data_IF_375303876850
#
_entry.id   IF_375303876850
#
_cell.length_a   1.000
_cell.length_b   1.000
_cell.length_c   1.000
_cell.angle_alpha   90.00
_cell.angle_beta   90.00
_cell.angle_gamma   90.00
#
_symmetry.space_group_name_H-M   'P 1'
#
loop_
_entity.id
_entity.type
_entity.pdbx_description
1 polymer ?
#
# COMPACT_ATOMS: atom_id res chain seq x y z
N UNK A 1 29.61 -53.87 63.70
CA UNK A 1 29.77 -52.84 62.57
C UNK A 1 28.08 -52.26 61.57
N UNK A 2 27.86 -51.60 62.19
CA UNK A 2 26.52 -51.07 61.77
C UNK A 2 26.70 -49.43 61.97
N UNK A 3 27.35 -48.96 62.33
CA UNK A 3 27.99 -47.58 62.83
C UNK A 3 28.22 -46.36 61.64
N UNK A 4 28.36 -46.78 60.60
CA UNK A 4 28.66 -45.95 58.99
C UNK A 4 28.00 -45.51 58.14
N UNK A 5 26.85 -46.34 58.00
CA UNK A 5 26.20 -46.20 56.61
C UNK A 5 25.39 -44.73 57.25
N UNK A 6 24.47 -44.52 58.46
CA UNK A 6 24.18 -43.05 58.75
C UNK A 6 24.52 -41.75 58.37
N UNK A 7 26.06 -41.76 58.69
CA UNK A 7 27.09 -40.77 58.38
C UNK A 7 26.98 -40.06 57.09
N UNK A 8 26.92 -41.31 55.71
CA UNK A 8 27.62 -40.58 54.84
C UNK A 8 25.42 -40.65 54.06
N UNK A 9 25.04 -40.83 54.48
CA UNK A 9 23.68 -40.14 53.74
C UNK A 9 23.52 -38.89 54.96
N UNK A 10 23.49 -38.56 55.76
CA UNK A 10 23.36 -37.18 56.26
C UNK A 10 24.74 -36.32 55.55
N UNK A 11 25.51 -35.95 55.32
CA UNK A 11 26.44 -35.96 54.73
C UNK A 11 26.31 -35.09 52.87
N UNK A 12 25.50 -36.35 52.19
CA UNK A 12 25.04 -36.34 50.98
C UNK A 12 23.44 -35.59 51.03
N UNK A 13 22.91 -36.04 51.91
CA UNK A 13 21.62 -34.87 52.10
C UNK A 13 22.26 -32.89 52.17
N UNK A 14 22.80 -32.90 53.16
CA UNK A 14 23.76 -30.99 53.21
C UNK A 14 23.94 -30.40 52.24
N UNK A 15 24.86 -31.24 51.22
CA UNK A 15 25.24 -31.24 50.05
C UNK A 15 24.51 -30.50 49.28
N UNK A 16 23.33 -31.35 48.74
CA UNK A 16 22.34 -31.63 47.89
C UNK A 16 21.78 -30.19 48.24
N UNK A 17 21.09 -29.78 49.52
CA UNK A 17 20.33 -28.37 49.87
C UNK A 17 20.99 -27.29 49.64
N UNK A 18 22.60 -27.35 49.58
CA UNK A 18 22.82 -25.83 49.20
C UNK A 18 23.43 -25.51 47.58
N UNK A 19 22.89 -26.41 47.00
CA UNK A 19 22.74 -25.78 45.60
C UNK A 19 21.95 -25.33 44.62
N UNK A 20 20.81 -25.39 45.30
CA UNK A 20 19.39 -24.96 44.98
C UNK A 20 19.06 -23.67 45.26
N UNK A 21 20.17 -23.22 45.86
CA UNK A 21 19.43 -21.77 46.56
C UNK A 21 20.52 -20.62 45.87
N UNK A 22 20.31 -21.08 44.58
CA UNK A 22 21.45 -20.01 43.34
C UNK A 22 20.59 -19.33 42.37
N UNK A 23 19.34 -20.41 41.65
CA UNK A 23 19.19 -19.66 40.68
C UNK A 23 17.90 -18.92 40.88
N UNK A 24 18.34 -18.04 41.23
CA UNK A 24 17.23 -16.57 41.21
C UNK A 24 17.43 -16.38 39.40
N UNK A 25 16.14 -16.63 39.31
CA UNK A 25 15.74 -16.53 37.84
C UNK A 25 16.20 -15.09 37.47
N UNK A 26 17.52 -14.82 36.64
CA UNK A 26 17.78 -13.56 36.21
C UNK A 26 16.80 -13.47 34.75
N UNK A 27 15.68 -12.49 35.87
CA UNK A 27 14.89 -11.62 34.66
C UNK A 27 15.63 -10.68 33.66
N UNK A 28 15.92 -11.44 32.62
CA UNK A 28 16.70 -11.08 31.37
C UNK A 28 15.54 -9.77 31.09
N UNK A 29 15.48 -8.57 31.88
CA UNK A 29 15.01 -7.21 31.20
C UNK A 29 15.37 -7.19 29.73
N UNK A 30 13.85 -7.63 28.86
CA UNK A 30 14.19 -7.51 27.60
C UNK A 30 14.73 -6.05 27.28
N UNK A 31 16.11 -5.50 26.56
CA UNK A 31 15.99 -3.78 26.40
C UNK A 31 15.21 -3.23 25.99
N UNK A 32 14.73 -2.30 26.53
CA UNK A 32 13.21 -1.45 25.99
C UNK A 32 13.84 -0.94 24.98
N UNK A 33 12.91 -1.40 23.64
CA UNK A 33 13.62 -0.68 22.40
C UNK A 33 13.10 1.09 22.28
N UNK A 34 14.52 1.25 21.91
CA UNK A 34 14.91 3.07 21.45
C UNK A 34 15.33 3.33 20.11
N UNK A 35 14.58 3.92 19.38
CA UNK A 35 15.52 4.53 18.21
C UNK A 35 14.74 3.99 17.02
N UNK A 36 15.75 3.65 15.82
CA UNK A 36 15.39 3.02 14.67
C UNK A 36 15.93 1.53 15.14
N UNK A 37 14.71 0.88 14.42
CA UNK A 37 14.56 -0.72 14.30
C UNK A 37 14.54 -1.26 13.30
N UNK A 38 15.36 -2.36 12.72
CA UNK A 38 14.95 -2.71 11.24
C UNK A 38 13.55 -4.08 11.45
N UNK A 39 12.66 -4.04 10.90
CA UNK A 39 11.84 -5.03 11.00
C UNK A 39 11.50 -6.02 9.90
N UNK A 40 10.48 -6.80 9.98
CA UNK A 40 10.50 -7.61 8.53
C UNK A 40 10.27 -6.85 7.43
N UNK A 41 8.99 -6.19 7.64
CA UNK A 41 8.42 -5.16 7.08
C UNK A 41 9.04 -3.43 6.95
N UNK A 42 10.64 -3.25 7.64
CA UNK A 42 11.00 -2.21 7.08
C UNK A 42 11.55 -1.55 8.60
N UNK A 43 11.58 -0.14 8.51
CA UNK A 43 12.23 0.70 9.24
C UNK A 43 11.20 1.14 10.37
N UNK A 44 11.02 0.73 11.21
CA UNK A 44 10.35 1.32 12.76
C UNK A 44 11.13 2.37 13.66
N UNK A 45 10.09 3.19 14.27
CA UNK A 45 10.92 4.56 15.34
C UNK A 45 10.38 3.53 16.43
N UNK A 46 11.13 3.71 17.59
CA UNK A 46 10.30 3.43 18.93
C UNK A 46 10.74 4.61 20.06
N UNK A 47 10.44 5.01 20.69
CA UNK A 47 10.49 5.98 22.19
C UNK A 47 9.68 5.12 23.39
N UNK A 48 10.76 4.94 24.41
CA UNK A 48 10.13 4.62 25.76
C UNK A 48 9.74 3.41 25.41
N UNK A 49 10.42 2.31 24.32
CA UNK A 49 9.49 0.81 23.92
C UNK A 49 8.31 1.06 23.34
N UNK A 50 8.11 2.22 22.54
CA UNK A 50 6.60 1.98 22.09
C UNK A 50 7.08 2.31 20.45
N UNK A 51 6.24 1.82 19.58
CA UNK A 51 6.51 1.77 18.29
C UNK A 51 5.61 3.59 18.12
N UNK A 52 6.20 4.01 17.49
CA UNK A 52 5.92 5.66 16.46
C UNK A 52 5.10 5.01 15.67
N UNK A 53 3.98 5.47 15.11
CA UNK A 53 2.66 5.86 14.05
C UNK A 53 1.75 6.58 13.97
N UNK A 54 1.71 6.49 12.40
CA UNK A 54 0.39 7.74 12.28
C UNK A 54 1.12 8.67 12.40
N UNK A 55 2.30 9.61 11.87
CA UNK A 55 2.35 10.64 12.23
C UNK A 55 3.83 11.25 11.00
N UNK A 56 4.42 12.27 11.55
CA UNK A 56 5.04 13.08 10.67
C UNK A 56 6.36 13.36 12.82
N UNK A 57 7.68 12.77 12.27
CA UNK A 57 8.68 13.04 13.17
C UNK A 57 9.96 13.25 12.88
N UNK A 58 10.18 14.39 13.45
CA UNK A 58 11.57 14.95 13.16
C UNK A 58 12.72 14.55 14.51
N UNK A 59 13.61 13.81 13.70
CA UNK A 59 14.71 12.67 14.18
C UNK A 59 15.74 13.26 13.83
N UNK A 60 16.74 13.64 14.54
CA UNK A 60 18.04 14.22 14.19
C UNK A 60 18.09 15.10 13.32
N UNK A 61 17.23 16.27 13.20
CA UNK A 61 16.81 17.43 12.55
C UNK A 61 16.21 16.69 11.05
N UNK A 62 16.37 15.97 10.77
CA UNK A 62 15.35 15.15 9.65
C UNK A 62 13.90 14.36 9.69
N UNK A 63 13.06 14.70 8.54
CA UNK A 63 11.07 14.51 9.25
C UNK A 63 11.42 13.23 8.22
N UNK A 64 11.02 12.51 9.40
CA UNK A 64 9.93 11.00 8.29
C UNK A 64 8.43 10.98 9.19
N UNK A 65 7.95 10.23 8.19
CA UNK A 65 6.59 9.65 7.97
C UNK A 65 6.71 8.38 8.68
N UNK A 66 5.86 8.26 10.07
CA UNK A 66 6.06 6.56 10.34
C UNK A 66 4.55 6.04 9.64
N UNK A 67 4.01 5.14 9.34
CA UNK A 67 2.63 4.73 8.83
C UNK A 67 1.88 4.49 9.99
N UNK A 68 0.32 3.74 9.38
CA UNK A 68 -0.28 3.13 10.66
C UNK A 68 0.53 1.99 10.84
N UNK A 69 1.33 1.39 10.41
CA UNK A 69 1.83 -0.20 11.03
C UNK A 69 3.62 0.45 11.42
N UNK A 70 3.81 1.83 11.88
CA UNK A 70 4.47 2.28 11.94
C UNK A 70 6.37 1.97 11.51
N UNK A 71 5.82 1.60 10.45
CA UNK A 71 6.60 1.69 9.38
C UNK A 71 7.10 2.98 8.31
N UNK A 72 8.34 3.13 8.37
CA UNK A 72 8.75 4.57 7.72
C UNK A 72 8.56 4.31 6.23
N UNK A 73 7.74 5.89 5.72
CA UNK A 73 7.64 5.61 4.17
C UNK A 73 8.62 6.50 3.37
N UNK A 74 8.56 5.59 2.11
CA UNK A 74 9.59 6.39 1.19
C UNK A 74 8.42 6.85 -0.07
N UNK A 75 9.30 7.57 -0.57
CA UNK A 75 8.61 7.96 -2.14
C UNK A 75 7.12 8.99 -1.88
N UNK A 76 6.22 8.97 -2.74
CA UNK A 76 5.37 9.55 -2.80
C UNK A 76 4.32 9.03 -1.62
N UNK A 77 3.95 9.76 -0.63
CA UNK A 77 3.06 8.90 0.48
C UNK A 77 2.15 10.02 0.61
N UNK A 78 0.46 9.77 0.97
CA UNK A 78 -0.53 10.97 1.32
C UNK A 78 -0.35 10.38 3.36
N UNK A 79 -0.01 11.83 3.59
CA UNK A 79 0.02 12.19 5.22
C UNK A 79 -1.32 12.85 5.18
N UNK A 80 -2.27 12.27 6.31
CA UNK A 80 -3.06 13.27 6.90
C UNK A 80 -2.29 14.27 7.88
N UNK A 81 -2.53 15.23 8.17
CA UNK A 81 -2.46 16.57 8.89
C UNK A 81 -3.19 17.15 8.74
N UNK A 82 -3.19 18.59 9.64
CA UNK A 82 -4.49 19.11 10.36
C UNK A 82 -4.08 20.45 9.80
N UNK A 83 -4.83 21.23 9.41
CA UNK A 83 -5.08 22.92 9.07
C UNK A 83 -6.29 23.26 9.04
N UNK A 84 -5.69 24.59 10.23
CA UNK A 84 -6.62 25.70 10.68
C UNK A 84 -7.68 24.70 11.14
N UNK A 85 -7.14 23.64 12.24
CA UNK A 85 -8.51 22.89 12.73
C UNK A 85 -8.98 21.80 12.26
N UNK A 86 -9.20 21.40 10.78
CA UNK A 86 -9.38 20.51 10.12
C UNK A 86 -8.48 19.80 9.08
N UNK A 87 -8.97 18.79 9.11
CA UNK A 87 -7.95 17.11 8.35
C UNK A 87 -8.14 17.75 6.94
N UNK A 88 -6.84 18.19 6.68
CA UNK A 88 -6.32 17.82 5.39
C UNK A 88 -5.55 16.51 4.98
N UNK A 89 -5.26 16.65 3.87
CA UNK A 89 -4.11 15.76 3.11
C UNK A 89 -3.17 15.87 1.87
N UNK A 90 -1.78 15.46 2.60
CA UNK A 90 -0.43 16.21 1.57
C UNK A 90 0.33 14.91 1.32
N UNK A 91 0.11 15.13 -0.20
CA UNK A 91 1.19 13.68 -0.99
C UNK A 91 2.58 14.42 -0.48
N UNK A 92 3.30 13.52 0.42
CA UNK A 92 4.78 14.17 0.66
C UNK A 92 5.72 12.95 -0.23
N UNK A 93 7.11 13.48 -0.46
CA UNK A 93 7.97 12.97 -1.01
C UNK A 93 9.03 12.53 -0.31
N UNK A 94 9.36 11.17 0.19
CA UNK A 94 10.43 10.70 0.77
C UNK A 94 11.12 9.87 0.09
N UNK A 95 12.28 10.26 0.16
CA UNK A 95 13.61 9.82 -0.44
C UNK A 95 14.01 8.24 0.07
N UNK A 96 14.90 7.46 -0.22
CA UNK A 96 14.47 5.83 -0.13
C UNK A 96 15.34 5.65 1.24
N UNK A 97 15.60 6.90 2.15
CA UNK A 97 15.69 6.35 3.34
C UNK A 97 14.94 6.99 3.85
N UNK A 98 13.49 7.23 3.63
CA UNK A 98 12.69 7.97 4.30
C UNK A 98 13.11 9.45 4.93
N UNK A 99 13.63 10.45 4.32
CA UNK A 99 14.22 11.45 4.45
C UNK A 99 13.27 12.35 3.85
N UNK A 100 11.73 13.34 4.37
CA UNK A 100 10.94 14.11 3.66
C UNK A 100 12.11 14.92 3.07
N UNK A 101 11.92 15.04 1.30
CA UNK A 101 12.70 15.62 0.14
C UNK A 101 12.62 17.64 0.44
N UNK A 102 11.06 18.32 1.46
CA UNK A 102 10.76 19.07 1.06
C UNK A 102 9.94 19.27 0.14
N UNK A 103 9.24 18.00 -0.85
CA UNK A 103 8.67 18.04 -1.97
C UNK A 103 7.14 17.53 -1.61
N UNK A 104 6.00 18.71 -1.54
CA UNK A 104 4.97 18.05 -1.24
C UNK A 104 3.64 19.04 -2.51
N UNK A 105 2.71 18.05 -2.20
CA UNK A 105 1.28 18.98 -3.17
C UNK A 105 0.09 18.71 -2.31
N UNK A 106 -0.85 19.05 -1.79
CA UNK A 106 -2.14 19.20 -1.48
C UNK A 106 -3.30 18.11 -2.55
N UNK A 107 -3.73 17.26 -1.65
CA UNK A 107 -4.97 16.54 -2.47
C UNK A 107 -6.25 17.02 -2.14
N UNK A 108 -6.95 15.83 -3.11
CA UNK A 108 -8.56 16.27 -2.83
C UNK A 108 -8.71 15.38 -1.47
N UNK A 109 -9.26 15.96 -0.56
CA UNK A 109 -9.35 15.26 0.81
C UNK A 109 -10.68 14.53 0.76
N UNK A 110 -11.43 15.06 -0.14
CA UNK A 110 -12.75 14.17 0.01
C UNK A 110 -12.33 13.18 -1.04
N UNK A 111 -11.86 13.05 -1.90
CA UNK A 111 -11.21 12.12 -2.81
C UNK A 111 -10.94 10.68 -2.14
N UNK A 112 -9.79 11.44 -1.15
CA UNK A 112 -9.23 10.31 -0.03
C UNK A 112 -9.95 9.86 1.00
N UNK A 113 -10.60 10.32 1.45
CA UNK A 113 -12.11 9.95 2.74
C UNK A 113 -12.92 8.74 1.53
N UNK A 114 -13.02 9.35 0.20
CA UNK A 114 -14.08 8.01 -0.61
C UNK A 114 -12.94 7.01 -0.68
N UNK A 115 -11.92 6.79 -0.88
CA UNK A 115 -10.76 5.92 -1.46
C UNK A 115 -10.75 5.23 -0.13
N UNK A 116 -10.37 5.78 1.23
CA UNK A 116 -10.36 5.04 2.19
C UNK A 116 -11.62 4.45 2.79
N UNK A 117 -12.58 5.00 2.71
CA UNK A 117 -14.11 3.91 2.51
C UNK A 117 -14.55 3.26 1.71
N UNK A 118 -14.52 3.07 0.43
CA UNK A 118 -13.97 2.26 -0.23
C UNK A 118 -13.27 0.93 0.04
N UNK A 119 -11.55 1.54 0.20
CA UNK A 119 -10.75 0.18 0.69
C UNK A 119 -11.13 -0.60 2.22
N UNK A 120 -11.68 0.40 3.24
CA UNK A 120 -12.39 -0.05 4.58
C UNK A 120 -13.31 -1.04 4.41
N UNK A 121 -14.44 -0.92 3.28
CA UNK A 121 -15.84 -1.68 3.04
C UNK A 121 -15.12 -2.85 2.39
N UNK A 122 -14.00 -3.12 1.48
CA UNK A 122 -13.42 -4.53 1.40
C UNK A 122 -12.51 -5.27 2.14
N UNK A 123 -12.93 -4.69 3.69
CA UNK A 123 -11.41 -5.20 4.47
C UNK A 123 -10.45 -5.74 4.40
N UNK A 124 -10.24 -4.22 3.69
CA UNK A 124 -8.91 -4.26 3.41
C UNK A 124 -7.51 -3.75 4.64
N UNK A 125 -6.63 -4.28 5.23
CA UNK A 125 -5.75 -3.62 6.36
C UNK A 125 -5.15 -2.23 5.74
N UNK A 126 -5.10 -1.03 6.09
CA UNK A 126 -4.18 -0.05 5.56
C UNK A 126 -2.88 -0.16 6.57
N UNK A 127 -2.14 -1.27 7.13
CA UNK A 127 -0.57 -1.86 7.77
C UNK A 127 -0.19 -2.41 6.62
N UNK A 128 1.08 -2.80 7.68
CA UNK A 128 2.44 -2.98 6.94
C UNK A 128 2.05 -4.51 6.00
N UNK A 129 2.13 -4.50 4.63
CA UNK A 129 1.54 -5.58 3.64
C UNK A 129 2.87 -5.98 3.16
N UNK A 130 2.92 -7.28 2.94
CA UNK A 130 3.64 -8.46 2.46
C UNK A 130 3.48 -8.27 0.85
N UNK A 131 4.00 -8.75 0.14
CA UNK A 131 4.05 -8.76 -1.32
C UNK A 131 2.48 -9.30 -1.51
N UNK A 132 2.08 -10.76 -1.10
CA UNK A 132 1.25 -11.35 -0.93
C UNK A 132 -0.81 -10.43 -0.17
N UNK A 133 -0.20 -9.75 0.46
CA UNK A 133 -1.05 -8.93 0.81
C UNK A 133 -1.65 -7.72 -0.18
N UNK A 134 -0.30 -7.23 -0.49
CA UNK A 134 -0.92 -5.92 -2.06
C UNK A 134 -1.37 -6.98 -2.67
N UNK A 135 -1.05 -8.31 -3.69
CA UNK A 135 -1.83 -9.02 -4.25
C UNK A 135 -2.96 -9.19 -4.08
N UNK A 136 -3.40 -9.22 -2.83
CA UNK A 136 -4.74 -10.03 -2.67
C UNK A 136 -5.58 -8.10 -2.26
N UNK A 137 -5.00 -7.54 -1.98
CA UNK A 137 -5.73 -5.86 -2.34
C UNK A 137 -5.96 -5.71 -3.35
N UNK A 138 -4.65 -5.20 -4.18
CA UNK A 138 -5.35 -5.26 -5.99
C UNK A 138 -6.41 -6.18 -6.51
N UNK A 139 -6.38 -7.56 -5.83
CA UNK A 139 -7.52 -8.50 -6.61
C UNK A 139 -8.91 -7.86 -6.21
N UNK A 140 -9.00 -7.35 -4.78
CA UNK A 140 -10.55 -7.41 -4.15
C UNK A 140 -11.14 -5.53 -4.66
N UNK A 141 -10.14 -4.82 -4.73
CA UNK A 141 -10.27 -3.58 -5.34
C UNK A 141 -10.43 -3.45 -7.11
N UNK A 142 -9.64 -4.68 -7.76
CA UNK A 142 -9.75 -4.90 -8.78
C UNK A 142 -11.46 -5.33 -9.13
N UNK A 143 -12.07 -6.26 -8.68
CA UNK A 143 -13.30 -7.02 -8.53
C UNK A 143 -14.47 -5.93 -8.21
N UNK A 144 -13.62 -5.13 -7.19
CA UNK A 144 -14.75 -4.06 -7.20
C UNK A 144 -15.41 -3.02 -7.72
N UNK A 145 -14.19 -2.06 -8.49
CA UNK A 145 -13.85 -1.35 -9.73
C UNK A 145 -14.97 -2.08 -10.69
N UNK A 146 -14.78 -3.36 -11.19
CA UNK A 146 -14.67 -4.03 -12.27
C UNK A 146 -16.50 -4.09 -11.99
N UNK A 147 -17.15 -4.15 -11.09
CA UNK A 147 -18.77 -4.18 -10.78
C UNK A 147 -19.45 -2.80 -11.12
N UNK A 148 -18.71 -1.58 -11.55
CA UNK A 148 -19.34 -0.53 -11.52
C UNK A 148 -20.01 -0.05 -12.98
N UNK A 149 -21.01 0.64 -13.15
CA UNK A 149 -21.62 0.68 -14.42
C UNK A 149 -20.93 1.43 -15.72
N UNK A 150 -20.73 1.29 -16.65
CA UNK A 150 -20.30 2.10 -17.91
C UNK A 150 -21.53 2.99 -18.27
N UNK A 151 -21.10 4.74 -18.08
CA UNK A 151 -21.47 5.54 -18.48
C UNK A 151 -20.59 6.26 -19.61
N UNK A 152 -21.62 6.93 -20.13
CA UNK A 152 -20.97 7.83 -21.08
C UNK A 152 -20.52 9.11 -20.86
N UNK A 153 -19.24 9.42 -20.48
CA UNK A 153 -18.81 10.92 -19.90
C UNK A 153 -18.37 11.92 -21.13
N UNK A 154 -18.83 13.16 -21.81
CA UNK A 154 -19.11 13.71 -22.75
C UNK A 154 -18.14 14.67 -22.39
N UNK A 155 -16.90 14.98 -23.44
CA UNK A 155 -15.73 15.46 -23.04
C UNK A 155 -14.44 15.41 -23.15
N UNK A 156 -14.55 13.60 -22.55
CA UNK A 156 -13.15 13.19 -21.85
C UNK A 156 -12.82 12.06 -23.31
N UNK A 157 -11.64 12.19 -23.68
CA UNK A 157 -11.15 11.29 -24.84
C UNK A 157 -9.61 11.53 -25.04
N UNK A 158 -8.77 10.98 -25.88
CA UNK A 158 -7.60 10.83 -25.55
C UNK A 158 -6.48 12.78 -25.46
N UNK A 159 -7.63 13.49 -26.18
CA UNK A 159 -7.20 14.97 -26.50
C UNK A 159 -7.05 15.37 -24.94
N UNK A 160 -8.62 15.46 -24.20
CA UNK A 160 -8.69 16.07 -23.44
C UNK A 160 -8.28 15.44 -21.96
N UNK A 161 -8.12 14.69 -21.62
CA UNK A 161 -7.64 13.44 -20.40
C UNK A 161 -6.48 14.02 -20.01
N UNK A 162 -6.16 14.35 -19.18
CA UNK A 162 -4.83 14.75 -18.30
C UNK A 162 -4.76 14.23 -17.08
N UNK A 163 -3.54 14.65 -16.49
CA UNK A 163 -3.38 13.68 -15.02
C UNK A 163 -4.19 15.08 -14.16
N UNK A 164 -4.63 16.02 -14.19
CA UNK A 164 -5.29 16.82 -13.58
C UNK A 164 -6.60 16.43 -13.31
N UNK A 165 -7.01 15.53 -14.39
CA UNK A 165 -8.03 15.34 -14.30
C UNK A 165 -8.33 13.79 -13.49
N UNK A 166 -7.53 12.83 -12.88
CA UNK A 166 -7.08 11.69 -12.79
C UNK A 166 -8.47 12.03 -11.10
N UNK A 167 -7.86 12.67 -10.26
CA UNK A 167 -8.37 12.96 -9.04
C UNK A 167 -10.04 13.01 -8.94
N UNK A 168 -10.19 13.93 -9.83
CA UNK A 168 -11.88 14.60 -10.13
C UNK A 168 -12.92 13.07 -10.66
N UNK A 169 -11.80 12.42 -11.23
CA UNK A 169 -12.67 11.35 -12.46
C UNK A 169 -12.74 10.53 -11.30
N UNK A 170 -11.83 10.04 -10.62
CA UNK A 170 -11.31 8.94 -9.24
C UNK A 170 -12.96 9.08 -8.54
N UNK A 171 -13.04 10.74 -7.88
CA UNK A 171 -13.74 11.08 -6.43
C UNK A 171 -15.52 10.53 -7.27
N UNK A 172 -15.32 11.06 -8.53
CA UNK A 172 -16.69 11.30 -9.08
C UNK A 172 -17.07 9.30 -9.44
N UNK A 173 -16.77 8.77 -9.59
CA UNK A 173 -16.38 6.95 -10.31
C UNK A 173 -16.79 6.61 -8.78
N UNK A 174 -15.98 6.86 -7.85
CA UNK A 174 -16.29 5.72 -6.44
C UNK A 174 -17.71 6.32 -5.74
N UNK A 175 -18.14 7.76 -6.05
CA UNK A 175 -19.10 8.29 -5.64
C UNK A 175 -20.21 7.55 -6.50
N UNK A 176 -20.11 7.61 -7.62
CA UNK A 176 -21.62 7.27 -8.88
C UNK A 176 -21.62 5.86 -9.08
N UNK A 177 -20.63 5.32 -8.66
CA UNK A 177 -20.14 4.10 -9.49
C UNK A 177 -20.64 3.93 -10.98
N UNK A 178 -20.31 4.79 -11.69
CA UNK A 178 -21.13 4.79 -13.27
C UNK A 178 -19.94 5.83 -14.37
N UNK A 179 -19.10 5.54 -15.06
CA UNK A 179 -18.32 6.48 -15.68
C UNK A 179 -18.05 5.88 -16.76
N UNK A 180 -16.96 6.27 -18.02
CA UNK A 180 -16.42 5.78 -18.85
C UNK A 180 -15.09 5.01 -18.88
N UNK A 181 -14.51 4.18 -19.64
CA UNK A 181 -13.11 3.95 -19.19
C UNK A 181 -11.93 4.49 -18.39
N UNK A 182 -11.74 6.49 -18.73
CA UNK A 182 -11.04 6.89 -17.57
C UNK A 182 -11.63 7.10 -16.57
N UNK A 183 -12.67 6.93 -16.28
CA UNK A 183 -13.17 6.79 -14.73
C UNK A 183 -13.06 5.74 -13.98
N UNK A 184 -12.81 4.45 -14.79
CA UNK A 184 -12.70 3.32 -14.06
C UNK A 184 -10.85 3.17 -13.87
N UNK A 185 -10.29 3.85 -14.78
CA UNK A 185 -8.89 3.86 -14.84
C UNK A 185 -8.50 4.17 -13.52
N UNK A 186 -8.92 5.87 -13.34
CA UNK A 186 -8.93 6.97 -12.94
C UNK A 186 -9.28 5.88 -11.04
N UNK A 187 -10.41 5.49 -10.87
CA UNK A 187 -10.68 5.30 -9.21
C UNK A 187 -9.61 3.67 -9.17
N UNK A 188 -9.74 3.14 -10.25
CA UNK A 188 -8.97 1.67 -9.61
C UNK A 188 -7.49 1.97 -9.41
N UNK A 189 -6.87 3.03 -10.13
CA UNK A 189 -5.33 3.58 -9.93
C UNK A 189 -4.95 4.33 -8.65
N UNK A 190 -6.37 5.46 -7.80
CA UNK A 190 -6.33 5.92 -6.74
C UNK A 190 -6.31 4.98 -5.70
N UNK A 191 -7.33 3.90 -6.03
CA UNK A 191 -7.37 2.41 -4.93
C UNK A 191 -6.36 1.68 -4.71
N UNK A 192 -5.52 1.48 -5.73
CA UNK A 192 -4.49 0.38 -5.84
C UNK A 192 -3.32 1.25 -5.50
N UNK A 193 -2.82 2.59 -5.55
CA UNK A 193 -2.25 3.33 -5.04
C UNK A 193 -2.34 3.27 -3.66
N UNK A 194 -3.26 3.96 -2.85
CA UNK A 194 -3.82 4.19 -1.58
C UNK A 194 -3.60 3.08 -0.65
N UNK A 195 -4.44 1.60 -1.45
CA UNK A 195 -4.35 0.51 -0.51
C UNK A 195 -2.81 0.46 -0.52
N UNK A 196 -1.99 -0.07 -1.65
CA UNK A 196 -0.85 -0.67 -1.66
C UNK A 196 0.41 -0.05 -1.79
N UNK A 197 0.45 1.08 -1.80
CA UNK A 197 1.48 1.81 -1.83
C UNK A 197 2.61 1.71 -3.15
N UNK A 198 2.11 1.03 -4.04
CA UNK A 198 2.98 0.52 -5.10
C UNK A 198 2.98 1.88 -6.31
N UNK A 199 4.04 1.82 -6.81
CA UNK A 199 4.21 2.63 -7.93
C UNK A 199 3.34 2.32 -9.06
N UNK A 200 2.31 3.48 -9.23
CA UNK A 200 0.92 2.99 -9.57
C UNK A 200 0.42 4.69 -11.46
N UNK A 201 0.19 4.09 -12.44
CA UNK A 201 0.10 5.17 -13.21
C UNK A 201 -1.18 4.70 -14.12
N UNK A 202 -1.81 5.72 -14.85
CA UNK A 202 -3.20 5.81 -15.45
C UNK A 202 -2.59 6.15 -16.76
N UNK A 203 -2.74 4.74 -17.74
CA UNK A 203 -2.50 5.20 -18.65
C UNK A 203 -3.66 5.52 -20.17
N UNK A 204 -3.17 6.09 -21.29
CA UNK A 204 -4.53 6.73 -21.97
C UNK A 204 -4.28 6.42 -23.54
N UNK A 205 -4.47 5.89 -24.77
CA UNK A 205 -4.57 5.56 -25.56
C UNK A 205 -5.31 4.93 -26.37
N UNK A 206 -5.22 3.98 -27.30
CA UNK A 206 -6.18 2.67 -27.75
C UNK A 206 -5.53 1.68 -27.80
N UNK A 207 -6.50 0.78 -27.74
CA UNK A 207 -6.93 -0.47 -27.19
C UNK A 207 -7.54 -1.80 -27.79
N UNK A 208 -7.20 -2.65 -28.90
CA UNK A 208 -7.85 -3.63 -29.36
C UNK A 208 -8.88 -4.74 -28.47
N UNK A 209 -9.13 -4.16 -27.03
CA UNK A 209 -9.16 -5.20 -26.16
C UNK A 209 -10.51 -5.33 -26.23
N UNK A 210 -11.49 -4.87 -26.73
CA UNK A 210 -12.83 -4.89 -27.07
C UNK A 210 -13.21 -5.18 -28.42
N UNK A 211 -12.54 -5.49 -29.30
CA UNK A 211 -12.81 -5.15 -30.92
C UNK A 211 -11.36 -5.60 -31.86
N UNK A 212 -11.13 -7.18 -31.43
CA UNK A 212 -9.72 -7.70 -31.96
C UNK A 212 -9.39 -7.01 -33.54
N UNK A 213 -10.29 -6.46 -34.44
CA UNK A 213 -10.05 -5.79 -35.45
C UNK A 213 -9.77 -4.18 -35.70
N UNK A 214 -10.22 -3.54 -34.28
CA UNK A 214 -10.52 -2.50 -34.20
C UNK A 214 -9.49 -1.76 -33.02
N UNK A 215 -9.40 -0.89 -32.99
CA UNK A 215 -8.64 -0.11 -31.84
C UNK A 215 -9.44 1.29 -31.03
N UNK A 216 -9.83 1.35 -30.65
CA UNK A 216 -10.24 2.62 -29.82
C UNK A 216 -9.64 3.09 -28.60
N UNK A 217 -9.84 4.23 -28.53
CA UNK A 217 -9.46 5.22 -27.51
C UNK A 217 -10.16 4.72 -26.32
N UNK A 218 -9.27 4.63 -24.87
CA UNK A 218 -9.47 3.40 -23.92
C UNK A 218 -8.18 4.41 -23.08
N UNK A 219 -8.30 3.72 -21.72
CA UNK A 219 -7.60 3.74 -20.04
C UNK A 219 -7.32 2.75 -19.49
N UNK A 220 -6.56 2.36 -18.82
CA UNK A 220 -6.20 1.57 -18.23
C UNK A 220 -5.53 2.10 -16.89
N UNK A 221 -4.66 1.18 -15.96
CA UNK A 221 -4.11 1.25 -14.67
C UNK A 221 -2.85 0.22 -15.65
N UNK A 222 -1.49 0.88 -14.96
CA UNK A 222 -0.38 -0.12 -15.34
C UNK A 222 0.16 -0.09 -13.55
N UNK A 223 0.86 -0.80 -12.66
CA UNK A 223 1.35 -1.09 -11.52
C UNK A 223 2.68 -1.68 -11.96
N UNK A 224 3.49 -1.09 -10.93
CA UNK A 224 5.05 -1.83 -10.93
C UNK A 224 4.79 -2.78 -10.21
N UNK A 225 4.91 -4.32 -10.11
CA UNK A 225 5.05 -5.08 -8.96
C UNK A 225 6.55 -5.44 -8.57
N UNK A 226 6.92 -6.34 -7.65
CA UNK A 226 8.02 -6.84 -6.87
C UNK A 226 8.88 -7.39 -7.69
N UNK A 227 8.14 -7.89 -9.12
CA UNK A 227 9.29 -8.32 -10.32
C UNK A 227 10.22 -7.04 -11.28
N UNK A 228 10.02 -5.54 -10.34
CA UNK A 228 10.48 -4.53 -11.11
C UNK A 228 9.42 -4.21 -12.31
N UNK A 229 8.83 -4.72 -12.44
CA UNK A 229 7.73 -4.80 -14.48
C UNK A 229 6.62 -4.28 -13.99
N UNK A 230 6.66 -3.42 -15.04
CA UNK A 230 4.52 -2.79 -14.95
C UNK A 230 4.00 -4.04 -15.74
N UNK A 231 2.44 -3.94 -14.90
CA UNK A 231 1.62 -4.95 -15.19
C UNK A 231 0.38 -3.97 -15.88
N UNK A 232 -0.33 -4.63 -16.13
CA UNK A 232 -1.74 -3.67 -16.91
C UNK A 232 -3.08 -4.33 -16.27
N UNK A 233 -3.58 -3.47 -15.59
CA UNK A 233 -4.56 -3.48 -14.84
C UNK A 233 -6.32 -3.24 -15.40
N UNK A 234 -7.46 -3.53 -16.47
CA UNK A 234 -8.38 -3.34 -16.94
C UNK A 234 -9.40 -3.64 -16.45
N UNK A 235 -10.40 -2.86 -15.49
CA UNK A 235 -11.39 -3.16 -14.83
C UNK A 235 -11.87 -2.76 -15.58
N UNK A 236 -12.45 -2.17 -16.70
CA UNK A 236 -12.99 -1.62 -17.64
C UNK A 236 -12.94 -2.56 -18.64
N UNK A 237 -12.02 -3.16 -19.39
CA UNK A 237 -12.10 -4.65 -20.06
C UNK A 237 -12.42 -5.66 -19.58
N UNK A 238 -12.33 -5.73 -18.08
CA UNK A 238 -12.24 -6.91 -17.46
C UNK A 238 -14.43 -7.20 -17.38
N UNK A 239 -14.64 -6.31 -17.59
CA UNK A 239 -16.04 -6.14 -17.34
C UNK A 239 -16.79 -6.65 -18.89
N UNK A 240 -16.17 -5.02 -19.98
CA UNK A 240 -17.76 -5.16 -21.05
C UNK A 240 -16.44 -5.97 -22.42
N UNK A 241 -15.19 -6.67 -22.50
CA UNK A 241 -14.85 -7.19 -23.44
C UNK A 241 -15.29 -8.65 -23.72
N UNK A 242 -15.38 -8.68 -24.90
CA UNK A 242 -15.72 -10.36 -24.96
C UNK A 242 -14.56 -11.25 -25.79
N UNK A 243 -13.50 -10.48 -25.72
CA UNK A 243 -12.40 -11.21 -26.22
C UNK A 243 -11.81 -11.82 -24.79
N UNK A 244 -11.85 -13.54 -24.85
CA UNK A 244 -10.97 -14.20 -24.02
C UNK A 244 -9.93 -14.80 -24.51
N UNK A 245 -8.89 -14.23 -25.16
CA UNK A 245 -7.73 -14.18 -25.58
C UNK A 245 -7.04 -13.33 -24.57
N UNK A 246 -7.04 -12.15 -24.30
CA UNK A 246 -5.89 -11.47 -23.64
C UNK A 246 -6.76 -11.18 -22.07
N UNK A 247 -5.66 -11.32 -21.18
CA UNK A 247 -5.91 -11.06 -19.70
C UNK A 247 -6.30 -8.99 -19.64
N UNK A 248 -6.62 -9.22 -18.42
CA UNK A 248 -7.62 -8.09 -17.96
C UNK A 248 -6.41 -7.26 -16.82
N UNK A 249 -6.17 -8.66 -15.84
CA UNK A 249 -5.30 -8.50 -14.65
C UNK A 249 -4.13 -8.98 -14.37
N UNK A 250 -3.23 -8.09 -14.14
CA UNK A 250 -2.08 -8.17 -14.01
C UNK A 250 -1.20 -8.63 -14.96
N UNK A 251 -1.16 -8.47 -16.00
CA UNK A 251 -0.22 -8.56 -17.45
C UNK A 251 0.65 -8.12 -17.52
N UNK A 252 2.15 -8.82 -17.40
CA UNK A 252 3.30 -8.09 -18.47
C UNK A 252 3.07 -7.18 -19.29
N UNK A 253 2.96 -5.50 -19.07
CA UNK A 253 2.79 -4.82 -20.19
C UNK A 253 3.80 -5.11 -22.04
N UNK A 254 5.00 -5.90 -21.40
CA UNK A 254 5.64 -6.72 -22.79
C UNK A 254 4.63 -7.53 -23.45
N UNK A 255 3.55 -8.67 -22.76
CA UNK A 255 3.12 -9.62 -23.33
C UNK A 255 1.76 -8.78 -24.10
N UNK A 256 0.80 -7.73 -23.58
CA UNK A 256 0.16 -7.36 -23.79
C UNK A 256 0.29 -6.10 -24.92
N UNK A 257 1.40 -5.64 -25.37
CA UNK A 257 1.85 -4.32 -26.11
C UNK A 257 0.83 -4.23 -27.38
N UNK A 258 0.80 -4.90 -27.86
CA UNK A 258 -0.01 -5.10 -28.85
C UNK A 258 -1.71 -4.55 -28.67
N UNK A 259 -2.15 -5.38 -27.78
CA UNK A 259 -3.23 -5.11 -27.38
C UNK A 259 -3.58 -3.68 -26.71
N UNK A 260 -2.74 -2.96 -25.77
CA UNK A 260 -2.80 -1.63 -25.05
C UNK A 260 -1.58 -0.64 -25.65
N UNK A 261 -2.24 0.63 -26.51
CA UNK A 261 -1.05 0.81 -27.42
C UNK A 261 -0.92 2.15 -26.38
N UNK A 262 -0.62 2.59 -25.41
CA UNK A 262 -0.24 3.94 -24.38
C UNK A 262 0.28 5.56 -25.52
N UNK A 263 -0.47 6.23 -25.26
CA UNK A 263 -0.11 7.13 -26.41
C UNK A 263 0.69 8.15 -25.27
N UNK A 264 -0.31 8.52 -23.31
CA UNK A 264 0.16 8.99 -22.26
C UNK A 264 0.30 8.17 -21.23
N UNK A 265 0.85 8.63 -20.07
CA UNK A 265 0.65 7.89 -19.21
C UNK A 265 0.79 9.22 -18.02
N UNK A 266 0.33 8.93 -16.77
CA UNK A 266 0.89 9.69 -15.67
C UNK A 266 0.76 8.68 -14.28
N UNK A 267 1.82 9.35 -13.69
CA UNK A 267 1.95 8.25 -12.00
C UNK A 267 1.20 9.18 -11.09
N UNK A 268 0.85 8.74 -10.04
CA UNK A 268 0.20 8.90 -9.12
C UNK A 268 1.02 9.36 -7.98
N UNK A 269 0.87 10.64 -7.69
CA UNK A 269 1.91 11.19 -6.82
C UNK A 269 1.05 11.33 -5.67
N UNK A 270 0.23 10.03 -4.45
CA UNK A 270 -0.41 10.26 -3.54
C UNK A 270 0.39 9.68 -2.68
#
# INVERSE_FOLDING_TARGET
>A
MKKNRTYRAFVIAVLLCSLVAGMIPATVSAATKNGWVKETNGYCYYEKGKKVKNQLKKIKGKTYYLGSDGIRKTEWYTVKTTSKGKTVYKAMKFDSKGVYTGKSQTVNTQMIQKADAVIKSQKISTGSKTEKDKEAALKKLFNTTKKYNYGRVIGLNNRTFNKGKITGSAYTMMGKKKGNCYYYASAFAVLAKRATGLPVRVCWGTSTIFNKNRAQEHAWVEIKLADGKWHVYDPNGARFSTRKDVGTYAQKVSSVKSVYKAVKNSELNL
#
